data_IF_080809396133
#
_entry.id   IF_080809396133
#
_cell.length_a   1.000
_cell.length_b   1.000
_cell.length_c   1.000
_cell.angle_alpha   90.00
_cell.angle_beta   90.00
_cell.angle_gamma   90.00
#
_symmetry.space_group_name_H-M   'P 1'
#
loop_
_entity.id
_entity.type
_entity.pdbx_description
1 polymer ?
#
# COMPACT_ATOMS: atom_id res chain seq x y z
N UNK A 1 -3.51 -64.63 17.25
CA UNK A 1 -4.37 -64.07 16.22
C UNK A 1 -4.59 -62.81 17.03
N UNK A 2 -4.65 -61.64 16.52
CA UNK A 2 -5.49 -60.96 14.93
C UNK A 2 -6.27 -60.95 15.32
N UNK A 3 -6.87 -59.57 14.77
CA UNK A 3 -6.00 -58.52 14.29
C UNK A 3 -6.96 -56.78 14.36
N UNK A 4 -5.96 -55.84 14.36
CA UNK A 4 -5.95 -54.10 13.85
C UNK A 4 -7.82 -53.51 13.60
N UNK A 5 -7.40 -52.38 14.86
CA UNK A 5 -7.33 -51.09 13.90
C UNK A 5 -8.31 -50.79 12.95
N UNK A 6 -8.60 -49.48 12.85
CA UNK A 6 -8.29 -47.82 12.83
C UNK A 6 -9.74 -46.95 13.48
N UNK A 7 -9.22 -45.45 13.72
CA UNK A 7 -8.06 -44.33 13.72
C UNK A 7 -7.68 -43.75 12.18
N UNK A 8 -7.47 -42.44 11.99
CA UNK A 8 -7.61 -41.39 13.08
C UNK A 8 -7.04 -39.82 12.64
N UNK A 9 -7.53 -39.16 12.97
CA UNK A 9 -6.70 -37.63 12.39
C UNK A 9 -6.27 -36.71 13.46
N UNK A 10 -4.85 -36.44 13.60
CA UNK A 10 -4.71 -35.80 14.88
C UNK A 10 -4.75 -34.12 14.60
N UNK A 11 -4.83 -33.30 16.02
CA UNK A 11 -4.54 -32.07 16.49
C UNK A 11 -3.09 -31.76 16.36
N UNK A 12 -2.41 -30.87 15.60
CA UNK A 12 -1.35 -30.71 15.56
C UNK A 12 -0.83 -29.36 16.04
N UNK A 13 0.30 -29.61 17.70
CA UNK A 13 0.31 -28.91 18.54
C UNK A 13 1.64 -27.88 18.31
N UNK A 14 1.35 -26.72 17.68
CA UNK A 14 3.16 -26.18 17.53
C UNK A 14 2.51 -24.66 17.36
N UNK A 15 1.88 -23.52 17.76
CA UNK A 15 1.81 -22.30 18.39
C UNK A 15 1.99 -21.90 19.63
N UNK A 16 2.88 -21.18 20.45
CA UNK A 16 2.71 -20.73 21.75
C UNK A 16 1.89 -19.46 21.90
N UNK A 17 0.52 -19.13 22.42
CA UNK A 17 -0.05 -17.82 22.78
C UNK A 17 1.02 -16.76 23.54
N UNK A 18 1.25 -16.10 23.03
CA UNK A 18 2.29 -14.81 23.79
C UNK A 18 1.44 -14.17 24.74
N UNK A 19 1.83 -14.49 26.51
CA UNK A 19 0.29 -14.61 27.82
C UNK A 19 0.77 -12.77 28.03
N UNK A 20 0.94 -12.37 27.21
CA UNK A 20 0.79 -10.49 28.30
C UNK A 20 0.01 -9.69 27.41
N UNK A 21 -1.46 -10.16 27.57
CA UNK A 21 -2.39 -8.86 27.50
C UNK A 21 -3.65 -8.89 28.22
N UNK A 22 -3.30 -7.93 29.45
CA UNK A 22 -4.42 -8.64 30.81
C UNK A 22 -5.14 -6.50 30.63
N UNK A 23 -6.33 -6.66 30.42
CA UNK A 23 -7.04 -4.67 29.74
C UNK A 23 -7.71 -4.73 30.88
N UNK A 24 -6.97 -4.19 32.60
CA UNK A 24 -7.84 -3.23 33.22
C UNK A 24 -6.89 -2.08 34.08
N UNK A 25 -7.90 -0.94 33.68
CA UNK A 25 -7.57 0.05 34.58
C UNK A 25 -6.78 0.89 34.62
N UNK A 26 -6.60 2.54 34.49
CA UNK A 26 -5.91 3.48 34.42
C UNK A 26 -5.76 4.08 35.91
N UNK A 27 -4.05 4.30 36.00
CA UNK A 27 -3.68 5.00 37.41
C UNK A 27 -3.15 6.82 37.00
N UNK A 28 -4.19 7.25 37.46
CA UNK A 28 -3.38 8.57 37.08
C UNK A 28 -2.89 9.46 37.69
N UNK A 29 -1.40 10.21 36.61
CA UNK A 29 -0.83 10.72 36.84
C UNK A 29 -0.40 11.93 36.15
N UNK A 30 -0.84 12.84 37.12
CA UNK A 30 -0.61 14.78 36.48
C UNK A 30 0.75 14.82 36.44
N UNK A 31 0.93 14.85 34.82
CA UNK A 31 2.28 15.36 34.48
C UNK A 31 1.92 17.11 33.68
N UNK A 32 2.29 17.93 33.94
CA UNK A 32 1.98 19.02 33.12
C UNK A 32 2.76 19.12 31.90
N UNK A 33 1.94 19.24 30.82
CA UNK A 33 2.28 19.25 29.71
C UNK A 33 2.41 21.05 28.88
N UNK A 34 4.15 21.58 29.31
CA UNK A 34 4.16 22.51 28.34
C UNK A 34 4.26 22.37 26.59
N UNK A 35 2.94 23.70 26.27
CA UNK A 35 2.73 23.56 24.93
C UNK A 35 3.76 23.50 24.32
N UNK A 36 4.67 22.40 23.77
CA UNK A 36 5.23 22.61 22.31
C UNK A 36 5.16 23.43 21.36
N UNK A 37 5.15 24.54 20.89
CA UNK A 37 4.84 25.17 19.09
C UNK A 37 4.65 24.14 18.47
N UNK A 38 3.80 24.12 17.50
CA UNK A 38 3.20 22.95 16.40
C UNK A 38 4.09 23.71 15.44
N UNK A 39 5.04 23.54 14.71
CA UNK A 39 5.42 24.01 13.52
C UNK A 39 4.78 22.64 12.90
N UNK A 40 3.19 24.08 11.73
CA UNK A 40 2.90 23.09 10.52
C UNK A 40 3.73 22.77 9.35
N UNK A 41 3.31 21.54 9.29
CA UNK A 41 4.80 21.28 8.24
C UNK A 41 3.87 21.42 6.85
N UNK A 42 4.31 22.14 5.87
CA UNK A 42 4.14 22.16 4.48
C UNK A 42 2.46 22.38 4.14
N UNK A 43 1.95 23.53 4.34
CA UNK A 43 1.02 23.71 3.31
C UNK A 43 1.91 24.41 2.12
N UNK A 44 1.43 24.09 1.25
CA UNK A 44 1.65 24.45 -0.74
C UNK A 44 1.17 26.04 -0.54
N UNK A 45 2.13 26.67 -1.15
CA UNK A 45 1.25 28.11 -1.12
C UNK A 45 0.05 28.08 -2.62
N UNK A 46 -0.47 28.60 -2.35
CA UNK A 46 -2.20 28.79 -3.66
C UNK A 46 -1.33 29.95 -4.80
N UNK A 47 0.24 30.16 -5.17
CA UNK A 47 0.21 30.54 -6.19
C UNK A 47 1.03 28.83 -6.74
N UNK A 48 0.63 29.20 -8.17
CA UNK A 48 1.50 28.24 -9.41
C UNK A 48 2.06 28.18 -9.19
N UNK A 49 3.53 29.08 -8.75
CA UNK A 49 5.06 28.30 -8.96
C UNK A 49 5.28 27.71 -7.80
N UNK A 50 4.90 27.28 -6.67
CA UNK A 50 5.07 26.04 -5.52
C UNK A 50 4.44 24.90 -6.01
N UNK A 51 3.11 25.10 -6.73
CA UNK A 51 2.50 23.89 -7.10
C UNK A 51 3.68 23.30 -8.21
N UNK A 52 4.39 24.10 -9.42
CA UNK A 52 4.69 23.80 -10.34
C UNK A 52 6.40 23.25 -9.67
N UNK A 53 6.69 23.75 -8.62
CA UNK A 53 8.01 23.57 -7.99
C UNK A 53 7.77 21.69 -7.38
N UNK A 54 6.52 21.66 -6.93
CA UNK A 54 6.04 20.33 -6.12
C UNK A 54 6.14 19.56 -7.26
N UNK A 55 5.49 19.63 -8.45
CA UNK A 55 5.26 18.40 -9.32
C UNK A 55 6.64 17.83 -10.08
N UNK A 56 7.69 19.38 -10.15
CA UNK A 56 9.23 18.57 -10.98
C UNK A 56 9.66 18.44 -10.01
N UNK A 57 9.70 18.55 -8.80
CA UNK A 57 10.90 17.55 -7.38
C UNK A 57 10.14 16.12 -7.85
N UNK A 58 8.54 16.40 -7.08
CA UNK A 58 7.58 14.69 -7.23
C UNK A 58 8.23 13.75 -9.04
N UNK A 59 8.46 14.37 -9.91
CA UNK A 59 8.14 13.92 -11.16
C UNK A 59 10.34 13.18 -11.57
N UNK A 60 10.90 14.11 -10.95
CA UNK A 60 12.08 13.96 -10.88
C UNK A 60 12.78 12.78 -10.10
N UNK A 61 11.88 12.27 -8.99
CA UNK A 61 12.00 11.90 -7.96
C UNK A 61 11.31 10.23 -8.43
N UNK A 62 10.05 10.44 -9.13
CA UNK A 62 9.52 9.27 -9.96
C UNK A 62 10.66 8.75 -11.43
N UNK A 63 10.88 9.76 -11.50
CA UNK A 63 11.86 9.25 -13.04
C UNK A 63 13.74 8.25 -12.14
N UNK A 64 14.00 9.18 -11.23
CA UNK A 64 15.23 8.32 -10.92
C UNK A 64 14.80 6.93 -10.31
N UNK A 65 13.74 6.88 -9.75
CA UNK A 65 13.00 5.51 -9.14
C UNK A 65 12.70 4.43 -9.98
N UNK A 66 11.99 4.80 -11.61
CA UNK A 66 12.20 3.53 -12.04
C UNK A 66 13.18 3.32 -12.77
N UNK A 67 14.16 4.38 -13.51
CA UNK A 67 15.98 4.21 -13.75
C UNK A 67 16.41 3.05 -12.59
N UNK A 68 16.87 3.69 -11.46
CA UNK A 68 17.11 2.47 -10.55
C UNK A 68 16.50 0.64 -10.56
N UNK A 69 15.24 0.88 -10.63
CA UNK A 69 14.29 -0.16 -11.11
C UNK A 69 14.51 -0.97 -12.17
N UNK A 70 15.18 0.16 -12.62
CA UNK A 70 15.17 -0.95 -14.58
C UNK A 70 16.73 -1.33 -14.37
N UNK A 71 17.77 -0.43 -13.90
CA UNK A 71 19.07 -0.72 -13.22
C UNK A 71 18.73 -2.00 -12.46
N UNK A 72 18.77 -2.39 -11.92
CA UNK A 72 18.07 -3.46 -10.67
C UNK A 72 17.78 -4.75 -11.31
N UNK A 73 16.18 -4.14 -11.97
CA UNK A 73 15.96 -5.55 -13.71
C UNK A 73 16.86 -6.07 -14.27
N UNK A 74 17.71 -5.15 -15.29
CA UNK A 74 18.65 -5.88 -15.87
C UNK A 74 19.46 -6.16 -14.77
N UNK A 75 20.11 -6.15 -13.64
CA UNK A 75 20.89 -7.10 -12.86
C UNK A 75 20.05 -8.54 -12.43
N UNK A 76 18.85 -7.85 -12.22
CA UNK A 76 18.11 -9.27 -11.75
C UNK A 76 18.28 -10.54 -12.89
N UNK A 77 18.61 -10.22 -14.27
CA UNK A 77 18.51 -10.47 -15.53
C UNK A 77 19.52 -11.16 -16.21
N UNK A 78 20.36 -10.68 -15.41
CA UNK A 78 21.94 -11.13 -15.63
C UNK A 78 22.74 -11.77 -14.88
N UNK A 79 22.46 -11.72 -13.58
CA UNK A 79 22.65 -12.42 -12.61
C UNK A 79 21.64 -14.35 -13.05
N UNK A 80 22.60 -15.00 -12.69
CA UNK A 80 22.18 -16.54 -13.15
C UNK A 80 20.52 -16.91 -12.03
N UNK A 81 19.64 -17.13 -12.69
CA UNK A 81 18.02 -16.56 -12.55
C UNK A 81 17.73 -17.74 -11.18
N UNK A 82 19.05 -18.45 -10.31
CA UNK A 82 18.63 -19.79 -9.45
C UNK A 82 19.08 -18.96 -8.00
N UNK A 83 19.59 -17.95 -8.15
CA UNK A 83 20.13 -17.03 -6.27
C UNK A 83 19.18 -16.07 -6.01
N UNK A 84 18.15 -15.31 -6.78
CA UNK A 84 17.44 -14.17 -6.32
C UNK A 84 15.77 -14.94 -5.95
N UNK A 85 15.65 -15.08 -4.57
CA UNK A 85 13.74 -15.10 -4.67
C UNK A 85 12.78 -14.28 -4.83
N UNK A 86 13.20 -12.57 -5.42
CA UNK A 86 12.15 -11.85 -5.85
C UNK A 86 11.91 -11.78 -7.18
N UNK A 87 13.01 -12.10 -8.13
CA UNK A 87 13.12 -12.40 -9.69
C UNK A 87 11.92 -13.04 -10.38
N UNK A 88 11.22 -13.71 -9.80
CA UNK A 88 10.16 -14.38 -10.25
C UNK A 88 8.78 -13.39 -10.19
N UNK A 89 8.97 -12.36 -9.43
CA UNK A 89 7.84 -11.49 -8.95
C UNK A 89 8.32 -10.61 -10.08
N UNK A 90 9.58 -9.92 -10.79
CA UNK A 90 10.27 -9.07 -11.45
C UNK A 90 9.56 -9.89 -13.19
N UNK A 91 9.89 -11.00 -13.18
CA UNK A 91 9.40 -11.88 -14.30
C UNK A 91 8.25 -11.53 -14.90
N UNK A 92 7.16 -11.66 -13.74
CA UNK A 92 5.69 -11.79 -14.35
C UNK A 92 5.37 -10.13 -14.30
N UNK A 93 5.77 -8.95 -13.54
CA UNK A 93 5.62 -7.53 -13.96
C UNK A 93 6.10 -7.13 -15.48
N UNK A 94 7.46 -7.63 -15.66
CA UNK A 94 7.82 -7.36 -17.26
C UNK A 94 6.96 -7.91 -18.27
N UNK A 95 6.38 -8.87 -17.91
CA UNK A 95 5.37 -9.73 -19.07
C UNK A 95 3.75 -9.05 -18.82
N UNK A 96 3.62 -8.62 -17.82
CA UNK A 96 2.60 -7.81 -17.77
C UNK A 96 2.67 -6.06 -18.33
N UNK A 97 3.95 -5.79 -18.52
CA UNK A 97 4.29 -4.08 -18.76
C UNK A 97 4.30 -4.47 -20.15
N UNK A 98 5.24 -5.40 -20.61
CA UNK A 98 5.48 -5.17 -22.51
C UNK A 98 4.14 -5.64 -22.55
N UNK A 99 3.43 -6.27 -22.02
CA UNK A 99 1.77 -6.78 -22.77
C UNK A 99 0.96 -5.71 -23.25
N UNK A 100 0.95 -4.96 -21.82
CA UNK A 100 0.10 -3.72 -22.32
C UNK A 100 0.67 -2.15 -23.33
N UNK A 101 1.75 -2.17 -23.01
CA UNK A 101 1.85 -1.12 -24.04
C UNK A 101 2.48 -1.89 -25.14
N UNK A 102 2.71 -3.43 -25.83
CA UNK A 102 2.07 -4.11 -27.01
C UNK A 102 1.02 -3.96 -27.49
N UNK A 103 0.03 -4.27 -26.68
CA UNK A 103 -1.60 -4.39 -27.42
C UNK A 103 -2.00 -2.73 -26.87
N UNK A 104 -1.58 -2.01 -26.45
CA UNK A 104 -2.03 -0.57 -26.47
C UNK A 104 -2.49 -0.50 -25.75
N UNK A 105 -3.18 -1.63 -24.84
CA UNK A 105 -3.92 -1.33 -23.47
C UNK A 105 -3.55 -0.27 -22.47
N UNK A 106 -2.01 -0.13 -22.08
CA UNK A 106 -1.81 0.70 -21.45
C UNK A 106 -1.85 2.72 -21.84
N UNK A 107 -2.45 3.48 -20.56
CA UNK A 107 -3.16 4.62 -20.82
C UNK A 107 -1.78 5.97 -19.62
N UNK A 108 -2.06 6.84 -20.31
CA UNK A 108 -0.87 7.83 -19.72
C UNK A 108 -1.09 7.40 -18.20
N UNK A 109 -0.16 7.86 -17.55
CA UNK A 109 1.53 8.15 -17.85
C UNK A 109 2.29 7.05 -18.56
N UNK A 110 2.63 6.82 -19.09
CA UNK A 110 3.55 5.71 -20.26
C UNK A 110 5.04 6.16 -20.41
N UNK A 111 5.41 5.36 -20.54
CA UNK A 111 5.19 4.13 -20.11
C UNK A 111 4.87 3.47 -19.21
N UNK A 112 4.42 2.01 -18.96
CA UNK A 112 4.12 1.53 -17.51
C UNK A 112 4.82 1.03 -16.75
N UNK A 113 5.85 0.69 -17.46
CA UNK A 113 6.97 -0.32 -16.40
C UNK A 113 7.41 1.01 -15.61
N UNK A 114 7.69 -0.23 -14.03
CA UNK A 114 8.15 0.25 -13.00
C UNK A 114 6.41 1.27 -12.46
N UNK A 115 5.61 0.93 -12.80
CA UNK A 115 4.48 1.79 -12.29
C UNK A 115 3.29 0.75 -11.98
N UNK A 116 2.23 0.88 -11.44
CA UNK A 116 0.90 0.32 -11.37
C UNK A 116 0.41 1.15 -13.06
N UNK A 117 -0.27 0.22 -13.68
CA UNK A 117 -0.35 0.22 -15.00
C UNK A 117 -1.89 1.06 -15.10
N UNK A 118 -1.89 2.57 -15.76
CA UNK A 118 -2.95 2.93 -16.06
C UNK A 118 -3.34 2.26 -17.51
N UNK A 119 -4.88 2.09 -17.49
CA UNK A 119 -5.26 0.92 -18.65
C UNK A 119 -6.38 1.66 -19.30
N UNK A 120 -6.87 1.39 -20.44
CA UNK A 120 -8.37 1.26 -21.35
C UNK A 120 -9.46 1.20 -21.04
N UNK A 121 -10.36 1.63 -20.37
CA UNK A 121 -11.42 0.79 -19.26
C UNK A 121 -11.37 1.37 -17.72
N UNK A 122 -10.40 1.76 -17.46
CA UNK A 122 -9.99 2.13 -15.76
C UNK A 122 -11.41 3.00 -15.18
N UNK A 123 -11.98 3.79 -15.89
CA UNK A 123 -13.11 4.31 -15.22
C UNK A 123 -14.73 3.37 -15.47
N UNK A 124 -14.72 2.38 -16.37
CA UNK A 124 -15.41 1.30 -16.49
C UNK A 124 -15.36 0.44 -14.87
N UNK A 125 -14.05 -0.21 -14.72
CA UNK A 125 -13.73 -0.50 -13.49
C UNK A 125 -13.83 0.01 -11.98
N UNK A 126 -13.28 1.19 -11.97
CA UNK A 126 -13.95 2.06 -11.16
C UNK A 126 -15.60 1.70 -10.91
N UNK A 127 -16.26 2.12 -11.96
CA UNK A 127 -17.74 2.28 -12.06
C UNK A 127 -18.61 0.81 -11.26
N UNK A 128 -17.95 -0.65 -11.12
CA UNK A 128 -18.08 -1.88 -11.27
C UNK A 128 -17.56 -2.04 -9.84
N UNK A 129 -16.51 -1.66 -9.14
CA UNK A 129 -16.39 -0.98 -8.04
C UNK A 129 -17.19 -0.11 -6.98
N UNK A 130 -17.74 0.95 -7.26
CA UNK A 130 -18.72 1.62 -6.94
C UNK A 130 -20.03 1.04 -6.98
N UNK A 131 -20.03 0.06 -7.63
CA UNK A 131 -21.94 -0.98 -7.32
C UNK A 131 -21.20 -1.76 -6.55
N UNK A 132 -19.69 -2.25 -6.00
CA UNK A 132 -19.76 -3.10 -4.58
C UNK A 132 -21.15 -2.55 -3.23
N UNK A 133 -21.27 -3.55 -2.27
CA UNK A 133 -21.93 -2.81 -1.01
C UNK A 133 -21.34 -2.49 -0.20
N UNK A 134 -19.58 -3.22 -0.29
CA UNK A 134 -18.47 -2.80 0.57
C UNK A 134 -17.92 -1.51 0.19
N UNK A 135 -18.28 -1.05 -0.78
CA UNK A 135 -18.14 0.65 -1.82
C UNK A 135 -19.30 1.40 -0.44
N UNK A 136 -20.58 1.18 -0.99
CA UNK A 136 -21.43 1.77 -1.08
C UNK A 136 -21.82 1.96 0.59
N UNK A 137 -21.60 1.36 1.42
CA UNK A 137 -22.04 1.27 2.86
C UNK A 137 -20.33 1.75 3.49
N UNK A 138 -19.06 1.84 2.92
CA UNK A 138 -18.22 2.18 3.35
C UNK A 138 -18.16 3.87 4.03
N UNK A 139 -17.71 4.30 4.70
CA UNK A 139 -17.46 5.52 5.66
C UNK A 139 -16.09 6.30 4.58
N UNK A 140 -15.17 5.21 5.14
CA UNK A 140 -13.78 5.62 5.04
C UNK A 140 -12.77 4.86 4.31
N UNK A 141 -12.67 5.17 2.95
CA UNK A 141 -12.29 4.20 2.29
C UNK A 141 -10.72 4.64 1.41
N UNK A 142 -9.94 3.79 1.74
CA UNK A 142 -8.22 3.72 1.62
C UNK A 142 -7.96 3.67 0.52
N UNK A 143 -7.26 4.20 -0.30
CA UNK A 143 -7.01 4.41 -1.89
C UNK A 143 -5.96 4.83 -2.33
N UNK A 144 -4.87 3.65 -2.68
CA UNK A 144 -3.70 4.45 -3.17
C UNK A 144 -3.37 5.51 -4.29
N UNK A 145 -2.42 6.13 -4.23
CA UNK A 145 -2.37 7.03 -5.04
C UNK A 145 -2.48 7.26 -6.53
N UNK A 146 -1.88 5.89 -7.31
CA UNK A 146 -2.08 5.79 -8.76
C UNK A 146 -2.55 5.86 -9.53
N UNK A 147 -1.99 6.44 -10.57
CA UNK A 147 -2.91 6.85 -11.78
C UNK A 147 -4.96 6.21 -12.21
N UNK A 148 -4.41 5.03 -12.34
CA UNK A 148 -5.52 4.13 -12.77
C UNK A 148 -7.13 4.48 -11.83
N UNK A 149 -6.49 4.79 -10.27
CA UNK A 149 -7.31 4.82 -9.32
C UNK A 149 -7.92 6.14 -8.98
N UNK A 150 -7.56 7.04 -9.60
CA UNK A 150 -8.01 8.76 -9.57
C UNK A 150 -9.35 8.96 -10.07
N UNK A 151 -10.20 8.16 -10.47
CA UNK A 151 -11.31 7.77 -10.66
C UNK A 151 -11.94 7.39 -9.42
N UNK A 152 -11.68 6.44 -8.34
CA UNK A 152 -12.12 5.66 -7.40
C UNK A 152 -11.90 6.86 -6.39
N UNK A 153 -10.55 7.08 -6.09
CA UNK A 153 -10.86 8.61 -5.27
C UNK A 153 -11.75 9.74 -5.73
N UNK A 154 -12.28 9.89 -7.31
CA UNK A 154 -13.32 10.98 -7.37
C UNK A 154 -14.42 10.64 -6.99
N UNK A 155 -14.65 8.89 -7.06
CA UNK A 155 -16.28 8.84 -6.90
C UNK A 155 -16.47 8.65 -5.37
N UNK A 156 -15.15 8.10 -4.52
CA UNK A 156 -14.95 8.51 -2.59
C UNK A 156 -15.62 9.81 -1.99
N UNK A 157 -15.09 10.54 -2.95
CA UNK A 157 -14.88 11.82 -2.49
C UNK A 157 -16.35 12.69 -3.00
N UNK A 158 -16.86 12.29 -3.93
CA UNK A 158 -18.57 12.29 -4.63
C UNK A 158 -19.83 11.64 -4.20
N UNK A 159 -19.33 10.86 -3.51
CA UNK A 159 -20.08 9.94 -2.50
C UNK A 159 -20.21 10.85 -1.00
N UNK A 160 -19.56 11.80 -0.83
CA UNK A 160 -19.31 11.97 1.03
C UNK A 160 -19.17 11.21 1.61
N UNK A 161 -17.87 10.47 0.87
CA UNK A 161 -16.66 9.43 2.21
C UNK A 161 -15.54 9.61 2.17
N UNK A 162 -14.55 9.65 3.69
CA UNK A 162 -13.69 10.14 3.40
C UNK A 162 -12.65 9.50 2.97
N UNK A 163 -11.76 10.02 1.62
CA UNK A 163 -11.14 9.38 1.19
C UNK A 163 -9.69 9.49 2.15
N UNK A 164 -8.76 8.05 2.24
CA UNK A 164 -7.57 8.21 3.17
C UNK A 164 -6.47 8.12 1.90
N UNK A 165 -5.52 8.60 1.60
CA UNK A 165 -4.59 8.61 0.84
C UNK A 165 -2.90 8.30 1.30
N UNK A 166 -2.22 7.37 0.92
CA UNK A 166 -0.27 7.32 1.53
C UNK A 166 -0.28 9.06 0.72
N UNK A 167 0.38 9.61 1.44
CA UNK A 167 1.35 11.09 0.65
C UNK A 167 2.93 9.86 0.26
N UNK A 168 2.66 10.97 -1.12
CA UNK A 168 3.94 10.21 -1.65
C UNK A 168 4.78 9.77 -0.86
N UNK A 169 5.45 8.63 -1.32
CA UNK A 169 6.45 7.36 -1.20
C UNK A 169 6.92 7.49 0.79
N UNK A 170 5.68 8.09 0.97
CA UNK A 170 5.76 8.25 2.99
C UNK A 170 6.65 9.17 3.33
N UNK A 171 7.49 10.09 2.42
CA UNK A 171 8.72 10.66 2.98
C UNK A 171 8.04 11.88 3.77
N UNK A 172 7.20 12.69 3.43
CA UNK A 172 6.54 14.10 4.05
C UNK A 172 5.94 13.95 5.30
N UNK A 173 4.41 12.84 5.26
CA UNK A 173 3.99 12.05 6.08
C UNK A 173 3.35 10.58 6.15
N UNK A 174 2.58 10.65 6.47
CA UNK A 174 2.23 9.08 6.73
C UNK A 174 0.95 8.98 5.70
N UNK A 175 -0.40 9.09 6.17
CA UNK A 175 -1.52 9.63 5.07
C UNK A 175 -2.44 10.73 5.29
N UNK A 176 -2.84 11.33 3.91
CA UNK A 176 -3.66 12.65 4.12
C UNK A 176 -5.28 11.76 4.01
N UNK A 177 -6.03 12.52 4.88
CA UNK A 177 -7.46 12.32 4.95
C UNK A 177 -8.06 13.38 4.33
N UNK A 178 -9.09 13.61 3.32
CA UNK A 178 -10.12 14.54 2.29
C UNK A 178 -11.38 14.24 2.53
N UNK A 179 -12.05 15.23 2.71
CA UNK A 179 -13.71 14.86 2.78
C UNK A 179 -14.30 15.88 2.27
N UNK A 180 -15.21 15.61 1.73
CA UNK A 180 -16.22 16.60 0.94
C UNK A 180 -16.24 18.07 1.33
N UNK A 181 -16.93 18.05 2.53
CA UNK A 181 -17.09 18.95 3.55
C UNK A 181 -15.95 20.26 3.74
N UNK A 182 -14.76 19.89 3.13
CA UNK A 182 -13.67 20.31 3.35
C UNK A 182 -13.65 21.00 1.86
N UNK A 183 -13.87 20.84 0.64
CA UNK A 183 -13.81 20.74 -0.97
C UNK A 183 -14.81 21.51 -1.42
N UNK A 184 -14.31 22.53 -2.26
CA UNK A 184 -15.91 22.84 -3.43
C UNK A 184 -16.13 21.84 -4.32
N UNK A 185 -17.45 22.13 -5.17
CA UNK A 185 -17.79 21.32 -6.01
C UNK A 185 -16.91 20.98 -7.18
N UNK A 186 -15.93 22.51 -7.69
CA UNK A 186 -14.85 22.20 -8.91
C UNK A 186 -13.76 21.96 -8.10
N UNK A 187 -13.45 21.68 -6.94
CA UNK A 187 -11.71 21.28 -6.52
C UNK A 187 -12.15 19.87 -6.71
N UNK A 188 -12.29 19.20 -6.57
CA UNK A 188 -12.97 17.77 -5.91
C UNK A 188 -11.85 16.77 -7.05
N UNK A 189 -11.61 16.94 -8.30
CA UNK A 189 -11.07 16.69 -9.42
C UNK A 189 -9.28 16.70 -9.06
N UNK A 190 -8.88 17.31 -8.74
CA UNK A 190 -7.96 18.44 -8.35
C UNK A 190 -7.32 17.48 -7.09
N UNK A 191 -8.31 17.33 -6.12
CA UNK A 191 -8.23 16.66 -4.46
C UNK A 191 -7.86 15.14 -4.73
N UNK A 192 -8.12 14.49 -6.05
CA UNK A 192 -7.74 13.35 -6.52
C UNK A 192 -6.61 13.13 -7.06
N UNK A 193 -5.56 14.55 -7.35
CA UNK A 193 -4.28 14.08 -7.70
C UNK A 193 -3.27 13.93 -6.56
N UNK A 194 -1.95 14.19 -6.65
CA UNK A 194 -0.97 14.19 -5.98
C UNK A 194 -0.89 15.38 -5.22
N UNK A 195 -0.79 16.24 -6.16
CA UNK A 195 -0.89 18.10 -5.84
C UNK A 195 -1.88 18.20 -5.16
N UNK A 196 -3.19 18.02 -5.34
CA UNK A 196 -4.68 18.40 -4.54
C UNK A 196 -4.59 17.87 -3.13
N UNK A 197 -3.86 16.32 -3.09
CA UNK A 197 -3.59 15.76 -1.85
C UNK A 197 -2.83 16.41 -1.07
N UNK A 198 -1.52 16.89 -1.66
CA UNK A 198 -0.77 18.19 -1.12
C UNK A 198 -1.82 19.05 -0.26
N UNK A 199 -2.25 19.97 -1.09
CA UNK A 199 -2.93 20.72 -1.08
C UNK A 199 -3.89 21.07 0.09
N UNK A 200 -4.97 20.25 -0.17
CA UNK A 200 -6.55 19.90 0.57
C UNK A 200 -6.04 18.82 1.54
N UNK A 201 -5.13 18.05 1.88
CA UNK A 201 -5.42 16.67 2.24
C UNK A 201 -4.86 16.98 3.45
N UNK A 202 -5.31 16.75 5.09
CA UNK A 202 -4.72 16.77 6.27
C UNK A 202 -4.62 15.67 6.53
N UNK A 203 -2.71 15.83 7.09
CA UNK A 203 -1.74 14.92 7.20
C UNK A 203 -2.58 14.05 8.78
N UNK A 204 -2.03 12.91 9.09
CA UNK A 204 -2.61 12.14 10.11
C UNK A 204 -1.66 11.27 10.80
N UNK A 205 -1.46 11.24 11.94
CA UNK A 205 0.21 10.65 12.41
C UNK A 205 -0.75 8.90 13.17
N UNK A 206 -0.02 8.43 13.29
CA UNK A 206 0.30 6.99 14.15
C UNK A 206 -1.24 7.18 15.25
N UNK A 207 -1.47 8.08 15.86
CA UNK A 207 -2.06 8.05 16.99
C UNK A 207 -3.62 8.38 16.75
N UNK A 208 -3.98 8.56 15.34
CA UNK A 208 -5.11 8.64 14.70
C UNK A 208 -6.38 7.84 14.98
N UNK A 209 -6.91 7.42 15.75
CA UNK A 209 -8.19 7.04 15.93
C UNK A 209 -9.11 7.02 14.73
N UNK A 210 -8.90 5.81 13.52
CA UNK A 210 -9.60 5.55 12.59
C UNK A 210 -10.09 4.79 11.80
N UNK A 211 -11.36 4.10 11.64
CA UNK A 211 -11.31 3.01 11.29
C UNK A 211 -11.30 3.22 9.43
N UNK A 212 -10.70 2.13 8.91
CA UNK A 212 -10.80 2.12 7.28
C UNK A 212 -12.05 0.73 7.15
N UNK A 213 -13.15 1.16 6.18
CA UNK A 213 -13.94 -0.27 5.94
C UNK A 213 -13.92 -0.27 4.71
N UNK A 214 -13.06 -0.20 4.09
CA UNK A 214 -12.38 -0.87 2.36
C UNK A 214 -10.80 -0.26 2.05
N UNK A 215 -10.15 -1.28 1.44
CA UNK A 215 -8.88 -0.64 0.85
C UNK A 215 -9.00 -0.86 -0.91
N UNK A 216 -8.40 -0.20 -1.38
CA UNK A 216 -8.38 0.00 -2.69
C UNK A 216 -6.80 -0.04 -3.17
N UNK A 217 -6.24 -0.94 -3.59
CA UNK A 217 -4.77 -1.27 -3.80
C UNK A 217 -4.54 -1.63 -5.12
N UNK A 218 -3.47 -1.01 -5.69
CA UNK A 218 -2.72 -0.87 -7.07
C UNK A 218 -1.59 -2.13 -7.39
N UNK A 219 -2.19 -3.02 -8.51
CA UNK A 219 -1.51 -3.68 -8.89
C UNK A 219 -1.28 -3.87 -10.68
N UNK A 220 0.30 -4.79 -10.82
CA UNK A 220 0.24 -4.92 -12.22
C UNK A 220 -0.02 -6.26 -12.41
N UNK A 221 0.11 -7.58 -12.05
CA UNK A 221 -1.18 -8.43 -12.10
C UNK A 221 -1.59 -8.99 -10.93
N UNK A 222 -2.84 -10.09 -10.90
CA UNK A 222 -3.21 -10.65 -9.86
C UNK A 222 -3.82 -11.89 -10.57
N UNK A 223 -3.75 -12.95 -9.59
CA UNK A 223 -4.52 -14.21 -9.60
C UNK A 223 -6.01 -14.29 -9.30
N UNK A 224 -6.96 -14.72 -10.25
CA UNK A 224 -8.26 -14.61 -9.89
C UNK A 224 -8.80 -15.90 -8.57
N UNK A 225 -8.35 -16.66 -8.86
CA UNK A 225 -8.58 -17.83 -8.62
C UNK A 225 -8.40 -17.80 -6.85
N UNK A 226 -7.00 -17.44 -6.37
CA UNK A 226 -6.22 -17.22 -5.00
C UNK A 226 -6.11 -15.93 -4.72
N UNK A 227 -6.49 -14.42 -5.21
CA UNK A 227 -6.50 -13.15 -4.88
C UNK A 227 -4.69 -12.65 -4.72
N UNK A 228 -3.51 -13.68 -4.75
CA UNK A 228 -2.62 -13.50 -5.21
C UNK A 228 -2.26 -12.16 -6.05
N UNK A 229 -1.39 -11.46 -5.62
CA UNK A 229 -1.52 -10.41 -6.52
C UNK A 229 0.35 -9.54 -6.51
N UNK A 230 0.85 -8.93 -7.74
CA UNK A 230 1.80 -8.31 -7.64
C UNK A 230 1.97 -6.59 -8.01
N UNK A 231 2.35 -5.99 -6.63
CA UNK A 231 2.39 -4.51 -7.37
C UNK A 231 3.54 -4.08 -7.67
N UNK A 232 3.76 -2.68 -7.90
CA UNK A 232 4.89 -2.71 -9.42
C UNK A 232 5.90 -2.81 -8.73
N UNK A 233 6.57 -2.95 -6.80
CA UNK A 233 7.76 -3.78 -6.31
C UNK A 233 8.44 -2.90 -5.59
N UNK A 234 8.22 -1.68 -5.30
CA UNK A 234 8.45 -0.91 -4.19
C UNK A 234 8.03 -1.15 -2.63
N UNK A 235 7.16 -1.81 -2.18
CA UNK A 235 6.69 -2.48 -1.18
C UNK A 235 5.90 -1.68 -0.06
N UNK A 236 5.30 -0.46 -0.89
CA UNK A 236 4.77 0.92 -0.17
C UNK A 236 3.57 0.75 0.15
N UNK A 237 3.04 -0.42 -0.56
CA UNK A 237 1.37 -0.57 -0.64
C UNK A 237 1.19 -1.47 0.67
N UNK A 238 2.07 -2.52 0.80
CA UNK A 238 2.30 -3.61 1.91
C UNK A 238 2.87 -2.91 3.23
N UNK A 239 4.02 -1.98 3.54
CA UNK A 239 4.28 -1.21 4.51
C UNK A 239 2.82 -0.38 4.82
N UNK A 240 2.03 0.14 3.51
CA UNK A 240 0.84 1.11 4.49
C UNK A 240 -0.09 0.30 4.86
N UNK A 241 -0.27 -0.72 4.74
CA UNK A 241 -1.22 -1.98 5.40
C UNK A 241 -0.69 -2.05 6.29
N UNK A 242 0.35 -2.68 7.00
CA UNK A 242 1.06 -2.88 8.12
C UNK A 242 1.21 -1.98 9.13
N UNK A 243 1.44 -0.50 8.38
CA UNK A 243 1.04 0.63 9.60
C UNK A 243 -0.68 0.58 9.96
N UNK A 244 -1.53 0.56 9.09
CA UNK A 244 -2.67 0.42 9.50
C UNK A 244 -3.63 -0.81 10.01
N UNK A 245 -2.39 -1.69 10.21
CA UNK A 245 -2.73 -3.10 11.02
C UNK A 245 -2.32 -2.44 12.57
N UNK A 246 -1.63 -2.08 12.72
CA UNK A 246 -0.60 -1.32 13.92
C UNK A 246 -1.66 -0.40 14.59
N UNK A 247 -1.91 0.21 13.86
CA UNK A 247 -2.94 1.79 14.38
C UNK A 247 -4.60 1.10 14.64
N UNK A 248 -4.94 -0.65 14.66
CA UNK A 248 -6.28 -1.28 14.63
C UNK A 248 -7.24 -0.06 13.76
N UNK A 249 -6.68 -0.05 12.81
CA UNK A 249 -7.90 0.74 11.83
C UNK A 249 -8.12 -0.01 10.86
N UNK A 250 -7.67 -0.88 10.45
CA UNK A 250 -7.88 -2.63 9.82
C UNK A 250 -7.55 -3.72 10.77
N UNK A 251 -8.37 -4.71 10.17
CA UNK A 251 -8.29 -5.91 10.19
C UNK A 251 -8.26 -7.31 9.46
N UNK A 252 -8.96 -8.13 9.82
CA UNK A 252 -9.12 -9.54 8.55
C UNK A 252 -10.46 -9.07 7.94
N UNK A 253 -11.26 -8.31 8.51
CA UNK A 253 -12.78 -8.51 7.65
C UNK A 253 -12.97 -7.56 7.31
N UNK A 254 -11.56 -5.99 7.02
CA UNK A 254 -11.58 -5.09 6.18
C UNK A 254 -11.06 -5.84 4.49
N UNK A 255 -12.05 -5.81 3.42
CA UNK A 255 -12.04 -5.55 2.19
C UNK A 255 -10.83 -4.92 1.84
N UNK A 256 -10.03 -5.40 1.31
CA UNK A 256 -8.99 -5.18 -0.29
C UNK A 256 -9.73 -5.25 -1.19
N UNK A 257 -9.48 -4.68 -2.00
CA UNK A 257 -9.73 -4.74 -3.28
C UNK A 257 -8.97 -4.04 -4.48
N UNK A 258 -9.33 -4.46 -5.86
CA UNK A 258 -8.11 -3.88 -7.02
C UNK A 258 -9.13 -3.52 -7.96
N UNK A 259 -8.61 -2.85 -9.08
CA UNK A 259 -9.19 -2.28 -10.23
C UNK A 259 -8.20 -2.49 -11.50
N UNK A 260 -8.11 -3.57 -12.14
CA UNK A 260 -7.39 -3.77 -13.07
C UNK A 260 -8.33 -4.08 -14.74
N UNK A 261 -6.97 -3.70 -15.25
CA UNK A 261 -7.17 -4.54 -16.70
C UNK A 261 -7.46 -6.15 -17.06
N UNK A 262 -8.81 -6.75 -17.81
CA UNK A 262 -8.80 -7.68 -17.91
C UNK A 262 -7.41 -8.40 -18.21
N UNK A 263 -6.34 -8.21 -18.54
CA UNK A 263 -5.21 -8.35 -19.58
C UNK A 263 -4.37 -9.16 -18.01
N UNK A 264 -3.94 -8.26 -16.93
CA UNK A 264 -3.64 -8.14 -15.93
C UNK A 264 -4.02 -9.34 -14.81
N UNK A 265 -4.94 -9.93 -15.04
CA UNK A 265 -5.44 -11.29 -14.53
C UNK A 265 -4.66 -12.36 -15.13
N UNK A 266 -3.83 -13.30 -14.09
CA UNK A 266 -2.89 -14.65 -14.58
C UNK A 266 -2.72 -15.51 -13.88
N UNK A 267 -2.61 -16.75 -14.06
CA UNK A 267 -2.49 -18.09 -13.42
C UNK A 267 -1.40 -18.32 -12.99
N UNK A 268 -0.19 -17.56 -13.59
CA UNK A 268 1.33 -18.00 -13.31
C UNK A 268 1.58 -17.15 -11.86
N UNK A 269 1.16 -17.15 -10.85
CA UNK A 269 1.58 -16.14 -9.70
C UNK A 269 2.04 -17.59 -8.51
N UNK A 270 3.34 -18.04 -8.32
CA UNK A 270 3.23 -18.65 -7.01
C UNK A 270 2.91 -19.01 -5.62
N UNK A 271 1.93 -19.00 -5.25
CA UNK A 271 1.71 -19.13 -3.68
C UNK A 271 2.88 -19.32 -2.48
N UNK A 272 3.41 -20.42 -2.81
CA UNK A 272 5.10 -20.69 -1.85
C UNK A 272 5.83 -20.03 -2.10
N UNK A 273 5.69 -19.11 -2.54
CA UNK A 273 7.18 -18.13 -3.21
C UNK A 273 6.35 -16.61 -2.81
N UNK A 274 4.93 -16.02 -2.19
CA UNK A 274 5.03 -15.13 -1.59
C UNK A 274 5.26 -14.97 -0.21
N UNK A 275 5.77 -13.85 0.32
CA UNK A 275 6.23 -13.32 1.97
C UNK A 275 4.71 -12.96 2.56
N UNK A 276 5.09 -13.03 3.10
CA UNK A 276 4.03 -13.18 4.67
C UNK A 276 3.94 -11.43 4.84
N UNK A 277 4.65 -10.91 4.13
CA UNK A 277 3.87 -9.24 3.88
C UNK A 277 3.18 -8.93 2.60
N UNK A 278 3.08 -10.04 1.27
CA UNK A 278 2.30 -9.74 0.38
C UNK A 278 0.96 -9.96 0.96
N UNK A 279 -0.22 -8.25 0.13
CA UNK A 279 -1.52 -8.30 0.96
C UNK A 279 -2.02 -9.24 0.00
N UNK A 280 -2.94 -9.88 -0.09
CA UNK A 280 -3.72 -10.62 -1.12
C UNK A 280 -4.88 -9.23 -1.34
N UNK A 281 -5.69 -9.80 -2.73
CA UNK A 281 -6.85 -9.42 -2.76
C UNK A 281 -7.94 -9.92 -2.66
N UNK A 282 -9.36 -9.29 -1.90
CA UNK A 282 -10.78 -10.05 -1.47
C UNK A 282 -11.60 -9.96 -2.66
N UNK A 283 -11.25 -8.72 -3.62
CA UNK A 283 -12.05 -8.34 -4.42
C UNK A 283 -11.64 -7.87 -6.11
N UNK A 284 -11.62 -8.18 -7.13
CA UNK A 284 -10.91 -7.61 -8.52
C UNK A 284 -12.21 -7.12 -9.40
N UNK A 285 -12.08 -5.85 -9.86
CA UNK A 285 -12.50 -5.70 -10.76
C UNK A 285 -12.31 -5.06 -12.04
N UNK A 286 -12.54 -5.55 -12.79
CA UNK A 286 -12.13 -5.31 -14.60
C UNK A 286 -13.34 -4.42 -15.13
N UNK A 287 -12.95 -3.86 -16.73
CA UNK A 287 -13.93 -3.26 -17.35
C UNK A 287 -14.98 -4.56 -17.66
N UNK A 288 -14.80 -5.71 -17.89
CA UNK A 288 -15.61 -6.46 -18.47
C UNK A 288 -16.51 -7.27 -16.77
N UNK A 289 -15.93 -7.18 -15.55
CA UNK A 289 -16.65 -8.15 -14.54
C UNK A 289 -16.33 -7.78 -13.20
N UNK A 290 -16.75 -8.58 -12.09
CA UNK A 290 -16.40 -8.80 -10.45
C UNK A 290 -15.75 -10.29 -10.58
N UNK A 291 -14.80 -10.29 -9.57
CA UNK A 291 -14.55 -11.75 -9.53
C UNK A 291 -14.17 -11.35 -7.71
N UNK A 292 -14.52 -12.62 -7.19
CA UNK A 292 -14.52 -12.29 -5.56
C UNK A 292 -13.60 -13.45 -5.55
N UNK A 293 -12.36 -13.35 -4.96
CA UNK A 293 -11.43 -14.61 -4.71
C UNK A 293 -11.39 -15.16 -3.80
N UNK A 294 -12.26 -15.22 -2.55
CA UNK A 294 -12.03 -16.09 -1.34
C UNK A 294 -10.72 -16.92 -0.87
N UNK A 295 -10.34 -15.86 -1.04
CA UNK A 295 -8.61 -16.01 -0.64
C UNK A 295 -8.26 -16.64 0.08
N UNK A 296 -7.43 -17.84 -0.02
CA UNK A 296 -6.79 -18.62 1.20
C UNK A 296 -5.80 -17.99 2.06
N UNK A 297 -5.28 -17.17 0.92
CA UNK A 297 -4.04 -16.35 1.85
C UNK A 297 -4.17 -15.76 2.79
N UNK A 298 -3.30 -15.61 3.96
CA UNK A 298 -3.83 -14.76 5.36
C UNK A 298 -3.55 -13.52 5.19
N UNK A 299 -4.08 -12.35 5.72
CA UNK A 299 -4.04 -10.95 5.36
C UNK A 299 -2.44 -10.70 6.45
N UNK A 300 -1.97 -9.70 5.92
CA UNK A 300 -0.65 -9.45 6.92
C UNK A 300 -1.27 -8.81 8.27
N UNK A 301 -0.55 -9.67 9.33
CA UNK A 301 -0.93 -8.98 10.61
C UNK A 301 -0.52 -7.53 11.38
N UNK A 302 0.59 -6.88 10.44
CA UNK A 302 1.23 -6.09 11.04
C UNK A 302 2.85 -5.84 10.06
N UNK A 303 4.09 -5.52 10.91
CA UNK A 303 4.98 -4.87 10.35
C UNK A 303 5.76 -5.99 10.55
N UNK A 304 6.59 -6.34 9.75
CA UNK A 304 7.33 -7.20 9.64
C UNK A 304 8.97 -6.87 10.17
N UNK A 305 9.53 -6.54 10.50
CA UNK A 305 10.43 -5.96 10.98
C UNK A 305 12.25 -6.64 10.52
N UNK A 306 12.06 -7.97 10.59
CA UNK A 306 13.10 -8.46 10.42
C UNK A 306 12.88 -8.47 8.91
N UNK A 307 11.65 -8.03 7.89
CA UNK A 307 12.06 -8.27 6.47
C UNK A 307 12.03 -6.07 5.81
N UNK A 308 12.92 -5.50 7.09
CA UNK A 308 12.99 -4.26 6.71
C UNK A 308 14.14 -4.08 7.03
N UNK A 309 15.20 -3.74 5.60
CA UNK A 309 15.94 -3.06 5.32
C UNK A 309 16.83 -2.28 6.06
N UNK A 310 18.28 -1.94 6.52
CA UNK A 310 18.09 -0.40 7.57
C UNK A 310 18.09 0.43 6.20
N UNK A 311 18.12 0.43 4.80
CA UNK A 311 18.55 1.53 4.36
C UNK A 311 16.45 1.62 3.87
N UNK A 312 15.70 1.02 3.87
CA UNK A 312 13.85 0.83 3.58
C UNK A 312 13.93 2.23 5.05
N UNK A 313 14.38 1.30 6.28
CA UNK A 313 14.03 2.28 7.67
C UNK A 313 15.09 3.52 7.40
N UNK A 314 16.16 3.72 6.66
CA UNK A 314 16.57 4.82 7.00
C UNK A 314 15.75 6.21 5.34
N UNK A 315 15.09 5.52 4.98
CA UNK A 315 14.48 6.34 3.91
C UNK A 315 13.39 6.45 4.45
N UNK A 316 12.98 5.86 4.79
CA UNK A 316 11.26 6.06 5.12
C UNK A 316 11.30 6.85 7.38
N UNK A 317 10.50 7.97 7.21
CA UNK A 317 10.72 8.42 8.37
C UNK A 317 9.51 7.72 9.35
N UNK A 318 8.36 7.52 9.20
CA UNK A 318 7.18 7.41 9.85
C UNK A 318 7.61 5.83 10.57
N UNK A 319 8.46 4.93 9.44
CA UNK A 319 8.89 3.76 10.34
C UNK A 319 9.88 3.70 11.56
N UNK A 320 10.67 4.28 10.88
CA UNK A 320 11.69 5.16 12.73
C UNK A 320 10.84 5.44 13.72
N UNK A 321 10.25 6.37 13.34
CA UNK A 321 9.22 6.73 14.73
C UNK A 321 8.72 5.36 14.89
N UNK A 322 7.86 4.93 14.37
CA UNK A 322 7.03 3.73 14.68
C UNK A 322 7.91 2.38 15.62
N UNK A 323 9.38 2.32 14.60
CA UNK A 323 9.99 1.27 15.51
C UNK A 323 10.85 1.67 16.84
N UNK A 324 11.20 2.72 16.95
CA UNK A 324 11.45 3.64 18.23
C UNK A 324 10.26 3.61 19.13
N UNK A 325 9.13 3.61 18.81
CA UNK A 325 8.48 3.58 19.58
C UNK A 325 8.09 3.04 20.37
N UNK A 326 7.65 1.55 19.73
CA UNK A 326 7.82 0.17 19.71
C UNK A 326 8.98 -0.20 20.87
N UNK A 327 10.19 0.13 20.49
CA UNK A 327 11.18 -0.19 21.13
C UNK A 327 11.39 0.43 22.49
N UNK A 328 10.53 1.37 22.64
CA UNK A 328 11.09 1.81 23.70
C UNK A 328 9.41 1.40 24.73
N UNK A 329 8.31 1.18 24.20
CA UNK A 329 7.08 0.60 24.59
C UNK A 329 7.22 -0.94 25.19
N UNK A 330 8.11 -1.44 24.16
CA UNK A 330 8.41 -2.94 25.13
C UNK A 330 9.43 -3.50 25.62
N UNK A 331 10.54 -2.01 26.03
CA UNK A 331 11.81 -2.48 26.22
C UNK A 331 12.97 -3.00 25.63
N UNK A 332 12.72 -3.91 24.34
CA UNK A 332 13.14 -4.86 23.71
C UNK A 332 13.87 -4.12 22.14
N UNK A 333 14.92 -4.28 21.81
CA UNK A 333 15.35 -3.51 19.97
C UNK A 333 14.91 -4.72 19.75
N UNK A 334 13.85 -4.11 18.14
CA UNK A 334 13.28 -5.04 17.25
C UNK A 334 14.29 -5.48 16.02
N UNK A 335 14.15 -6.28 15.61
CA UNK A 335 14.76 -7.27 14.75
C UNK A 335 14.92 -5.91 13.29
N UNK A 336 15.92 -6.29 12.64
CA UNK A 336 15.76 -5.40 11.05
C UNK A 336 16.40 -6.90 10.14
N UNK A 337 15.84 -6.59 8.94
CA UNK A 337 16.18 -7.34 7.60
C UNK A 337 17.60 -7.32 7.25
N UNK A 338 18.44 -7.57 6.11
CA UNK A 338 18.81 -7.78 5.29
C UNK A 338 19.28 -6.34 4.69
N UNK A 339 20.29 -5.95 4.47
CA UNK A 339 20.75 -4.61 3.59
C UNK A 339 20.01 -4.87 2.18
N UNK A 340 19.93 -4.20 1.61
CA UNK A 340 19.08 -3.88 0.23
C UNK A 340 19.70 -2.82 -0.56
N UNK A 341 20.24 -2.67 -1.84
CA UNK A 341 19.89 -1.78 -2.73
C UNK A 341 18.85 -0.86 -2.79
N UNK A 342 18.14 -0.06 -2.34
CA UNK A 342 17.32 0.69 -2.70
C UNK A 342 17.49 2.02 -3.76
N UNK A 343 16.53 2.20 -4.78
CA UNK A 343 16.61 2.97 -5.50
C UNK A 343 16.66 4.80 -4.82
N UNK A 344 18.15 5.69 -5.08
CA UNK A 344 18.00 6.80 -4.45
C UNK A 344 16.97 8.00 -4.19
N UNK A 345 16.71 7.89 -2.53
CA UNK A 345 16.06 9.12 -1.88
C UNK A 345 16.96 10.42 -2.44
N UNK A 346 16.52 11.45 -3.01
CA UNK A 346 16.84 12.71 -3.17
C UNK A 346 18.07 13.06 -1.65
N UNK A 347 18.74 13.44 -1.45
CA UNK A 347 19.78 13.61 -0.48
C UNK A 347 18.94 15.14 0.57
N UNK A 348 19.39 14.57 1.57
CA UNK A 348 18.37 15.83 2.80
C UNK A 348 19.36 16.60 3.41
N UNK A 349 20.02 17.45 2.55
CA UNK A 349 20.94 18.95 3.42
C UNK A 349 19.81 18.93 4.49
N UNK A 350 21.03 18.81 5.55
CA UNK A 350 20.50 19.07 7.01
C UNK A 350 20.07 20.48 7.11
N UNK A 351 19.02 21.07 7.58
CA UNK A 351 18.39 22.39 8.04
C UNK A 351 17.87 22.02 9.32
#
# INVERSE_FOLDING_TARGET
>A
MMIRLSSGIAANPRFQLNPFFNPQKPTSLHAQIVPLRRKNFSKIGDGDGDVAAYESERLSLDAAAMENMAETARKEIESDKESDPKAWKWIIRKKMWDLMEARNYAMNPRPVHHRIPNFVGAPAAAAKLAELDAFRTANVVKVNPDSPQKQIRFLTLSGDKKLLTPQPRLRTGFFSVLESDFLKPETIREACTSVGVAKYGRAIGLDKKIKVDLIVIGSVAVNPQTGARLGKGEGFAELEYGMLRYMGAIDDSTPVVTTIHDCQLVDDIPLEKLAIHDVPVDIICTPTRVIFTNTPIPKPQGIYWDKLSPEKLQQIRILRELKRRLEKETGRKLPTGPSEKLPPTADRKRR
#
